data_IF_182432059001
#
_entry.id   IF_182432059001
#
_cell.length_a   1.000
_cell.length_b   1.000
_cell.length_c   1.000
_cell.angle_alpha   90.00
_cell.angle_beta   90.00
_cell.angle_gamma   90.00
#
_symmetry.space_group_name_H-M   'P 1'
#
loop_
_entity.id
_entity.type
_entity.pdbx_description
1 polymer ?
#
# COMPACT_ATOMS: atom_id res chain seq x y z
N UNK A 1 45.96 10.46 3.20
CA UNK A 1 45.62 9.49 2.41
C UNK A 1 44.02 8.97 3.05
N UNK A 2 42.91 8.91 2.49
CA UNK A 2 41.67 9.38 2.97
C UNK A 2 41.07 7.97 2.66
N UNK A 3 40.33 7.34 4.00
CA UNK A 3 40.23 5.73 4.31
C UNK A 3 38.82 5.93 3.78
N UNK A 4 38.21 6.01 2.54
CA UNK A 4 36.94 5.68 2.41
C UNK A 4 36.33 4.20 2.54
N UNK A 5 35.77 4.56 3.28
CA UNK A 5 34.54 3.17 4.19
C UNK A 5 34.32 2.92 2.89
N UNK A 6 34.04 1.28 2.95
CA UNK A 6 33.46 0.32 2.17
C UNK A 6 32.03 0.38 1.79
N UNK A 7 31.28 1.19 2.42
CA UNK A 7 29.79 0.97 3.10
C UNK A 7 29.38 2.04 1.76
N UNK A 8 30.06 3.65 1.29
CA UNK A 8 29.61 4.16 0.68
C UNK A 8 29.17 3.53 -0.76
N UNK A 9 29.90 2.43 -1.59
CA UNK A 9 30.14 1.81 -3.00
C UNK A 9 28.96 1.18 -2.88
N UNK A 10 28.39 0.56 -1.62
CA UNK A 10 27.22 -0.29 -1.55
C UNK A 10 25.69 0.59 -1.86
N UNK A 11 25.42 1.67 -1.52
CA UNK A 11 24.72 2.24 -1.90
C UNK A 11 24.34 2.62 -3.16
N UNK A 12 25.61 2.98 -4.03
CA UNK A 12 25.43 3.85 -5.39
C UNK A 12 25.21 2.42 -6.23
N UNK A 13 25.51 1.22 -5.57
CA UNK A 13 25.56 0.49 -6.63
C UNK A 13 24.11 -0.30 -6.96
N UNK A 14 23.89 -0.25 -5.66
CA UNK A 14 22.17 -0.72 -5.24
C UNK A 14 20.90 0.45 -6.46
N UNK A 15 21.44 1.30 -6.31
CA UNK A 15 20.38 2.70 -6.74
C UNK A 15 20.76 2.35 -8.65
N UNK A 16 21.99 2.34 -8.98
CA UNK A 16 22.57 2.23 -10.53
C UNK A 16 22.18 0.83 -10.92
N UNK A 17 21.75 -0.43 -10.19
CA UNK A 17 21.58 -1.21 -10.98
C UNK A 17 20.18 -1.85 -10.43
N UNK A 18 19.10 -1.14 -10.17
CA UNK A 18 17.54 -1.25 -10.02
C UNK A 18 17.12 -0.95 -10.85
N UNK A 19 17.14 -1.41 -12.17
CA UNK A 19 16.14 -1.39 -13.56
C UNK A 19 14.94 -0.77 -12.82
N UNK A 20 14.76 0.74 -12.92
CA UNK A 20 13.75 1.89 -13.47
C UNK A 20 12.51 0.63 -13.22
N UNK A 21 11.69 0.12 -12.51
CA UNK A 21 10.19 -0.34 -12.51
C UNK A 21 9.56 0.17 -13.81
N UNK A 22 9.27 -0.79 -14.60
CA UNK A 22 8.55 -0.17 -15.67
C UNK A 22 6.51 -0.36 -15.40
N UNK A 23 6.61 -0.87 -14.29
CA UNK A 23 5.21 -1.42 -14.03
C UNK A 23 5.59 -1.50 -12.14
N UNK A 24 3.79 -1.49 -11.85
CA UNK A 24 3.49 -1.20 -10.70
C UNK A 24 2.74 -2.65 -9.94
N UNK A 25 3.74 -3.09 -9.13
CA UNK A 25 2.73 -4.51 -8.75
C UNK A 25 2.24 -4.74 -7.85
N UNK A 26 0.83 -5.21 -8.35
CA UNK A 26 -0.24 -5.00 -7.48
C UNK A 26 -0.52 -5.44 -5.76
N UNK A 27 0.69 -6.25 -5.52
CA UNK A 27 0.78 -6.74 -4.14
C UNK A 27 1.44 -5.51 -3.49
N UNK A 28 2.38 -4.43 -3.61
CA UNK A 28 2.78 -3.12 -3.35
C UNK A 28 1.93 -2.55 -3.28
N UNK A 29 0.60 -2.25 -4.16
CA UNK A 29 -0.26 -0.99 -4.12
C UNK A 29 -1.01 -0.72 -2.95
N UNK A 30 -1.71 -2.15 -2.61
CA UNK A 30 -2.06 -1.77 -1.09
C UNK A 30 -1.67 -1.61 -0.10
N UNK A 31 -0.06 -2.37 0.05
CA UNK A 31 1.06 -1.53 0.72
C UNK A 31 1.05 -0.31 1.17
N UNK A 32 1.24 0.49 -0.35
CA UNK A 32 1.48 1.49 0.09
C UNK A 32 0.26 3.05 0.42
N UNK A 33 -0.67 2.21 -0.36
CA UNK A 33 -1.76 3.11 -0.12
C UNK A 33 -2.85 2.55 1.34
N UNK A 34 -2.42 1.83 1.85
CA UNK A 34 -2.91 2.00 3.24
C UNK A 34 -1.93 1.97 3.85
N UNK A 35 -0.70 2.51 4.20
CA UNK A 35 0.14 3.21 4.89
C UNK A 35 0.04 4.85 4.53
N UNK A 36 -0.28 5.32 4.06
CA UNK A 36 -0.91 6.75 3.63
C UNK A 36 -2.65 6.70 4.63
N UNK A 37 -3.42 5.78 4.41
CA UNK A 37 -4.26 6.26 4.79
C UNK A 37 -4.62 6.25 6.32
N UNK A 38 -3.72 5.21 6.48
CA UNK A 38 -3.87 4.50 8.33
C UNK A 38 -2.74 5.69 8.81
N UNK A 39 -1.58 5.91 8.60
CA UNK A 39 -1.10 7.29 8.78
C UNK A 39 -2.00 8.76 9.24
N UNK A 40 -2.63 9.39 8.02
CA UNK A 40 -3.54 10.08 7.96
C UNK A 40 -4.22 10.39 9.13
N UNK A 41 -5.09 9.08 9.19
CA UNK A 41 -6.10 8.53 9.77
C UNK A 41 -5.79 8.80 11.47
N UNK A 42 -4.41 8.42 11.83
CA UNK A 42 -3.86 8.08 13.33
C UNK A 42 -3.15 9.83 13.39
N UNK A 43 -3.07 10.91 12.79
CA UNK A 43 -2.93 12.04 13.05
C UNK A 43 -3.88 13.18 13.92
N UNK A 44 -4.93 12.91 13.99
CA UNK A 44 -5.72 13.25 15.07
C UNK A 44 -5.11 12.89 16.51
N UNK A 45 -5.11 11.45 16.65
CA UNK A 45 -4.67 10.92 17.77
C UNK A 45 -3.65 11.66 18.21
N UNK A 46 -2.45 11.53 17.47
CA UNK A 46 -1.49 12.17 18.25
C UNK A 46 -1.26 13.45 18.36
N UNK A 47 -2.52 14.18 18.24
CA UNK A 47 -2.32 15.41 18.55
C UNK A 47 -2.38 16.58 17.57
N UNK A 48 -2.52 16.04 16.17
CA UNK A 48 -2.86 16.79 15.46
C UNK A 48 -4.08 17.82 15.29
N UNK A 49 -4.60 19.14 15.28
CA UNK A 49 -5.75 19.51 15.53
C UNK A 49 -6.72 19.28 14.65
N UNK A 50 -8.52 18.86 15.19
CA UNK A 50 -9.20 18.37 14.15
C UNK A 50 -9.17 19.28 12.70
N UNK A 51 -9.12 18.89 12.00
CA UNK A 51 -9.67 19.29 10.61
C UNK A 51 -8.30 20.52 10.21
N UNK A 52 -7.39 20.12 10.80
CA UNK A 52 -5.89 21.32 10.27
C UNK A 52 -5.37 20.08 9.18
N UNK A 53 -6.08 18.75 8.70
CA UNK A 53 -5.33 17.98 7.32
C UNK A 53 -5.91 17.27 6.89
N UNK A 54 -5.72 17.07 5.61
CA UNK A 54 -6.57 16.30 4.78
C UNK A 54 -6.40 15.57 3.30
N UNK A 55 -5.95 14.36 3.14
CA UNK A 55 -5.82 13.41 2.47
C UNK A 55 -6.36 13.38 1.12
N UNK A 56 -6.26 14.05 0.08
CA UNK A 56 -6.68 13.85 -0.89
C UNK A 56 -5.73 12.46 -1.62
N UNK A 57 -6.32 11.35 -2.74
CA UNK A 57 -5.23 10.67 -3.75
C UNK A 57 -6.23 11.17 -4.54
N UNK A 58 -5.01 11.59 -5.83
CA UNK A 58 -5.48 12.50 -7.09
C UNK A 58 -5.73 11.34 -7.72
N UNK A 59 -6.48 11.10 -8.88
CA UNK A 59 -6.54 9.97 -10.06
C UNK A 59 -6.18 10.70 -11.37
N UNK A 60 -6.25 12.26 -10.89
CA UNK A 60 -6.07 13.03 -12.31
C UNK A 60 -4.52 12.75 -13.46
N UNK A 61 -4.29 13.36 -13.96
CA UNK A 61 -5.67 13.11 -15.21
C UNK A 61 -6.74 11.61 -15.86
N UNK A 62 -6.03 10.39 -15.33
CA UNK A 62 -6.54 9.29 -15.19
C UNK A 62 -7.69 8.27 -14.18
N UNK A 63 -8.53 9.20 -14.18
CA UNK A 63 -9.51 8.70 -12.56
C UNK A 63 -9.72 6.95 -12.46
N UNK A 64 -10.63 6.93 -14.18
CA UNK A 64 -10.63 5.38 -14.59
C UNK A 64 -9.71 4.58 -14.33
N UNK A 65 -8.13 4.46 -14.52
CA UNK A 65 -6.64 4.16 -14.20
C UNK A 65 -7.16 3.65 -12.77
N UNK A 66 -7.36 4.94 -11.83
CA UNK A 66 -6.90 4.78 -10.63
C UNK A 66 -8.53 4.20 -9.51
N UNK A 67 -9.94 4.51 -10.33
CA UNK A 67 -10.73 3.41 -9.63
C UNK A 67 -10.47 1.77 -10.20
N UNK A 68 -10.15 1.29 -11.36
CA UNK A 68 -10.21 0.11 -11.86
C UNK A 68 -9.02 -0.30 -10.67
N UNK A 69 -7.60 0.28 -10.72
CA UNK A 69 -6.54 0.07 -9.46
C UNK A 69 -7.45 -0.50 -8.04
N UNK A 70 -7.97 0.78 -7.49
CA UNK A 70 -8.58 0.18 -6.31
C UNK A 70 -9.63 -0.57 -6.44
N UNK A 71 -11.09 -1.05 -7.23
CA UNK A 71 -11.38 -1.86 -7.18
C UNK A 71 -11.37 -3.37 -7.41
N UNK A 72 -9.75 -3.25 -8.16
CA UNK A 72 -9.69 -4.73 -8.15
C UNK A 72 -8.03 -5.28 -7.31
N UNK A 73 -7.79 -4.02 -6.56
CA UNK A 73 -6.57 -4.75 -6.04
C UNK A 73 -6.89 -3.94 -4.20
N UNK A 74 -7.02 -2.90 -4.26
CA UNK A 74 -7.20 -2.44 -2.75
C UNK A 74 -8.18 -3.18 -2.39
N UNK A 75 -9.68 -2.86 -2.64
CA UNK A 75 -10.95 -3.19 -2.12
C UNK A 75 -11.19 -4.99 -2.20
N UNK A 76 -10.09 -5.57 -3.25
CA UNK A 76 -9.89 -6.88 -3.18
C UNK A 76 -9.03 -7.18 -1.96
N UNK A 77 -8.27 -6.97 -1.34
CA UNK A 77 -6.86 -7.03 -0.82
C UNK A 77 -7.46 -6.40 1.07
N UNK A 78 -8.36 -5.42 1.26
CA UNK A 78 -9.48 -5.11 2.58
C UNK A 78 -10.60 -6.20 2.39
N UNK A 79 -11.04 -6.35 1.76
CA UNK A 79 -12.06 -7.72 1.72
C UNK A 79 -11.58 -9.06 2.03
N UNK A 80 -9.98 -9.60 1.25
CA UNK A 80 -9.55 -10.75 1.59
C UNK A 80 -9.01 -10.73 3.22
N UNK A 81 -8.19 -9.66 3.59
CA UNK A 81 -8.15 -9.22 4.94
C UNK A 81 -9.12 -9.45 6.00
N UNK A 82 -10.56 -8.78 5.83
CA UNK A 82 -11.60 -9.01 6.79
C UNK A 82 -12.28 -10.69 6.60
N UNK A 83 -12.27 -11.18 5.70
CA UNK A 83 -12.01 -12.63 5.47
C UNK A 83 -11.61 -13.71 5.96
N UNK A 84 -10.12 -13.05 5.72
CA UNK A 84 -8.73 -14.00 6.46
C UNK A 84 -9.25 -13.83 8.42
N UNK A 85 -9.38 -12.57 8.78
CA UNK A 85 -9.84 -12.40 10.05
C UNK A 85 -11.20 -12.94 10.16
N UNK A 86 -12.24 -12.87 9.87
CA UNK A 86 -13.44 -13.88 10.12
C UNK A 86 -13.49 -15.40 9.84
N UNK A 87 -12.14 -15.72 9.41
CA UNK A 87 -11.85 -17.31 9.02
C UNK A 87 -11.22 -17.83 10.28
N UNK A 88 -10.30 -17.26 10.39
CA UNK A 88 -9.45 -17.55 12.05
C UNK A 88 -10.84 -17.54 13.27
N UNK A 89 -11.57 -16.32 13.41
CA UNK A 89 -12.57 -15.82 14.43
C UNK A 89 -13.17 -17.14 14.40
N UNK A 90 -14.12 -17.94 13.26
CA UNK A 90 -14.48 -18.87 12.86
C UNK A 90 -13.85 -20.30 13.80
N UNK A 91 -12.77 -20.50 13.56
CA UNK A 91 -11.45 -21.55 13.95
C UNK A 91 -11.87 -22.43 12.52
N UNK A 92 -12.24 -21.29 11.17
CA UNK A 92 -11.86 -22.18 10.03
C UNK A 92 -10.70 -22.51 9.20
N UNK A 93 -9.71 -21.68 10.07
CA UNK A 93 -8.09 -21.57 9.45
C UNK A 93 -7.39 -22.99 10.73
N UNK A 94 -7.82 -22.80 11.59
CA UNK A 94 -7.49 -23.11 13.05
C UNK A 94 -6.86 -22.14 13.82
N UNK A 95 -5.81 -22.35 15.20
CA UNK A 95 -5.28 -21.55 16.09
C UNK A 95 -3.90 -20.78 15.35
N UNK A 96 -4.59 -19.85 15.09
CA UNK A 96 -3.32 -18.18 14.87
C UNK A 96 -2.64 -18.37 16.52
N UNK A 97 -1.22 -18.41 16.56
CA UNK A 97 -0.55 -17.66 16.85
C UNK A 97 -1.37 -15.54 17.02
N UNK A 98 -1.11 -15.08 18.37
CA UNK A 98 -1.27 -13.42 18.03
C UNK A 98 -0.06 -12.33 17.27
N UNK A 99 1.05 -13.34 16.87
CA UNK A 99 1.64 -12.85 15.55
C UNK A 99 1.56 -13.17 14.45
N UNK A 100 0.36 -14.08 14.28
CA UNK A 100 0.37 -15.05 12.52
C UNK A 100 -0.87 -13.97 13.11
N UNK A 101 -2.01 -13.91 13.60
CA UNK A 101 -2.62 -13.08 13.47
C UNK A 101 -2.95 -11.43 13.02
N UNK A 102 -1.55 -11.11 13.48
CA UNK A 102 -1.36 -9.80 13.12
C UNK A 102 -0.71 -9.64 11.54
N UNK A 103 -0.58 -10.72 10.97
CA UNK A 103 0.05 -11.00 9.41
C UNK A 103 1.95 -10.76 9.61
N UNK A 104 2.44 -11.71 10.41
CA UNK A 104 3.57 -12.21 10.15
C UNK A 104 3.14 -13.08 9.31
N UNK A 105 4.27 -13.17 7.63
CA UNK A 105 4.94 -14.35 6.72
C UNK A 105 5.69 -14.87 7.23
N UNK A 106 5.73 -16.45 7.30
CA UNK A 106 6.73 -17.44 7.42
C UNK A 106 7.26 -17.41 6.17
N UNK A 107 6.44 -16.80 4.71
CA UNK A 107 7.04 -17.14 3.25
C UNK A 107 7.74 -15.92 2.94
N UNK A 108 7.76 -14.59 3.49
CA UNK A 108 8.43 -13.62 2.97
C UNK A 108 9.16 -12.79 4.28
N UNK A 109 9.44 -13.58 5.67
CA UNK A 109 10.25 -12.75 6.57
C UNK A 109 10.30 -11.30 6.89
N UNK A 110 8.47 -11.23 6.88
CA UNK A 110 8.08 -9.59 7.44
C UNK A 110 6.50 -10.23 7.82
N UNK A 111 6.51 -8.13 8.34
CA UNK A 111 4.96 -7.61 8.72
C UNK A 111 4.23 -7.78 7.17
N UNK A 112 3.55 -7.89 7.12
CA UNK A 112 2.89 -8.25 6.17
C UNK A 112 2.68 -6.37 5.37
N UNK A 113 2.76 -5.64 6.12
CA UNK A 113 3.21 -3.86 6.02
C UNK A 113 1.57 -3.45 5.74
N UNK A 114 0.44 -3.93 5.20
CA UNK A 114 -0.63 -3.41 5.53
C UNK A 114 -1.95 -3.96 6.13
N UNK A 115 -1.69 -5.20 7.32
CA UNK A 115 -2.43 -5.42 7.87
C UNK A 115 -2.76 -4.84 9.32
N UNK A 116 -3.27 -3.43 8.92
CA UNK A 116 -3.83 -2.54 9.29
C UNK A 116 -5.35 -2.83 9.92
N UNK A 117 -5.88 -2.53 10.85
CA UNK A 117 -6.93 -3.38 11.38
C UNK A 117 -8.01 -2.20 11.26
N UNK A 118 -7.89 -1.38 10.81
CA UNK A 118 -8.69 0.01 10.56
C UNK A 118 -8.91 -0.21 8.85
N UNK A 119 -7.89 -0.48 7.97
CA UNK A 119 -7.93 -0.28 6.74
C UNK A 119 -9.29 -0.46 6.07
N UNK A 120 -9.72 -2.16 6.19
CA UNK A 120 -10.93 -1.65 5.35
C UNK A 120 -12.06 -1.13 6.06
N UNK A 121 -12.57 -1.07 7.20
CA UNK A 121 -13.39 -0.06 7.68
C UNK A 121 -12.92 1.45 6.96
N UNK A 122 -11.94 1.64 7.20
CA UNK A 122 -11.55 3.02 6.57
C UNK A 122 -12.15 3.12 5.12
N UNK A 123 -11.83 2.25 3.91
CA UNK A 123 -11.97 2.35 2.45
C UNK A 123 -14.14 2.27 3.01
N UNK A 124 -14.79 1.97 3.59
CA UNK A 124 -16.09 2.03 3.50
C UNK A 124 -16.50 3.84 4.03
N UNK A 125 -15.99 4.34 5.10
CA UNK A 125 -15.57 5.53 5.66
C UNK A 125 -15.33 6.50 4.25
N UNK A 126 -13.97 6.11 3.79
CA UNK A 126 -13.91 6.97 2.64
C UNK A 126 -15.38 7.13 1.63
N UNK A 127 -15.85 6.08 0.98
CA UNK A 127 -16.49 5.70 0.36
C UNK A 127 -17.96 6.30 0.64
N UNK A 128 -17.98 6.69 2.11
CA UNK A 128 -19.15 7.51 2.92
C UNK A 128 -19.06 8.71 2.61
N UNK A 129 -17.70 9.48 2.63
CA UNK A 129 -17.25 10.66 2.80
C UNK A 129 -17.34 11.28 3.83
N UNK A 130 -16.76 10.28 5.34
CA UNK A 130 -16.73 10.55 6.17
C UNK A 130 -15.20 10.60 7.05
N UNK A 131 -14.73 10.53 6.00
CA UNK A 131 -12.96 9.97 6.17
C UNK A 131 -12.24 11.75 5.78
N UNK A 132 -11.26 11.33 6.56
CA UNK A 132 -10.19 12.81 6.12
C UNK A 132 -9.69 12.01 5.12
N UNK A 133 -9.25 11.34 4.69
CA UNK A 133 -9.34 11.07 3.42
C UNK A 133 -10.35 10.57 2.50
N UNK A 134 -9.43 11.19 0.92
CA UNK A 134 -10.87 11.71 0.23
C UNK A 134 -9.89 10.97 -1.10
N UNK A 135 -11.05 10.65 -2.05
CA UNK A 135 -10.34 10.51 -3.38
C UNK A 135 -11.05 11.08 -4.80
N UNK A 136 -10.60 11.33 -5.69
CA UNK A 136 -11.33 12.09 -6.72
C UNK A 136 -12.10 11.24 -8.10
N UNK A 137 -11.57 10.09 -7.65
CA UNK A 137 -11.97 8.70 -8.16
C UNK A 137 -12.71 7.26 -7.78
N UNK A 138 -13.38 6.82 -8.31
CA UNK A 138 -14.48 5.81 -7.53
C UNK A 138 -13.56 5.08 -6.94
N UNK A 139 -13.43 4.37 -5.59
CA UNK A 139 -12.95 3.75 -5.24
C UNK A 139 -13.95 2.18 -4.92
N UNK A 140 -14.74 2.27 -5.93
CA UNK A 140 -15.39 0.97 -5.95
C UNK A 140 -16.03 0.41 -4.86
N UNK A 141 -16.59 -0.76 -4.84
CA UNK A 141 -17.38 -1.25 -4.31
C UNK A 141 -16.42 -2.25 -2.95
N UNK A 142 -17.17 -2.85 -1.99
CA UNK A 142 -16.82 -3.26 -0.74
C UNK A 142 -16.63 -4.97 -1.43
N UNK A 143 -16.11 -5.90 -1.56
CA UNK A 143 -16.30 -7.50 -2.03
C UNK A 143 -17.03 -7.91 -0.79
N UNK A 144 -17.49 -9.31 -1.32
CA UNK A 144 -18.73 -10.49 -0.31
C UNK A 144 -17.45 -10.83 0.42
N UNK A 145 -17.25 -10.38 1.82
CA UNK A 145 -16.36 -10.98 2.73
C UNK A 145 -17.22 -12.78 2.78
N UNK A 146 -18.06 -12.95 2.82
CA UNK A 146 -18.59 -14.30 3.23
C UNK A 146 -18.67 -14.66 1.99
N UNK A 147 -18.57 -14.29 0.69
CA UNK A 147 -18.99 -15.15 -0.42
C UNK A 147 -16.89 -15.49 -0.23
N UNK A 148 -16.17 -14.68 0.47
CA UNK A 148 -14.80 -15.36 0.09
C UNK A 148 -14.22 -16.09 0.74
N UNK A 149 -15.02 -15.94 2.39
CA UNK A 149 -15.03 -16.82 3.30
C UNK A 149 -15.46 -18.39 3.01
N UNK A 150 -16.50 -18.50 2.45
CA UNK A 150 -17.35 -19.88 2.74
C UNK A 150 -16.57 -20.46 1.04
N UNK A 151 -15.86 -19.81 -0.15
CA UNK A 151 -15.68 -19.73 -1.11
C UNK A 151 -14.43 -21.23 -0.88
N UNK A 152 -13.27 -20.73 0.13
CA UNK A 152 -12.07 -21.27 0.54
C UNK A 152 -11.90 -22.10 1.85
N UNK A 153 -13.54 -22.11 2.31
CA UNK A 153 -13.31 -23.43 3.26
C UNK A 153 -12.66 -24.64 2.87
N UNK A 154 -11.39 -25.11 3.84
CA UNK A 154 -11.13 -25.90 3.94
C UNK A 154 -9.31 -26.25 3.26
N UNK A 155 -9.31 -24.76 2.83
CA UNK A 155 -7.99 -24.12 2.57
C UNK A 155 -7.25 -23.56 3.87
N UNK A 156 -5.90 -24.48 3.57
CA UNK A 156 -4.93 -24.34 5.24
C UNK A 156 -4.25 -22.74 4.31
N UNK A 157 -3.55 -22.37 5.70
CA UNK A 157 -2.77 -20.80 6.00
C UNK A 157 -2.30 -20.61 4.32
N UNK A 158 -1.10 -21.40 4.55
CA UNK A 158 -0.04 -21.29 2.99
C UNK A 158 -0.67 -20.91 1.87
N UNK A 159 -1.92 -21.49 1.51
CA UNK A 159 -2.93 -21.42 0.01
C UNK A 159 -3.57 -20.15 0.46
N UNK A 160 -4.17 -19.82 1.50
CA UNK A 160 -4.79 -18.37 1.38
C UNK A 160 -3.75 -17.17 1.45
N UNK A 161 -2.56 -17.44 1.83
CA UNK A 161 -1.24 -16.51 2.17
C UNK A 161 -0.57 -16.31 0.68
N UNK A 162 -0.84 -17.32 -0.32
CA UNK A 162 0.00 -17.03 -1.76
C UNK A 162 -1.10 -16.66 -2.71
N UNK A 163 -2.73 -17.39 -2.28
CA UNK A 163 -3.77 -16.08 -3.06
C UNK A 163 -3.88 -15.02 -3.11
N UNK A 164 -3.67 -14.48 -1.96
CA UNK A 164 -3.37 -13.56 -1.56
C UNK A 164 -2.50 -12.31 -2.12
N UNK A 165 -1.69 -12.77 -2.33
CA UNK A 165 -0.65 -12.18 -3.49
C UNK A 165 -0.97 -12.65 -5.29
N UNK A 166 -2.21 -13.30 -5.05
CA UNK A 166 -2.48 -13.86 -6.87
C UNK A 166 -3.24 -12.78 -7.26
N UNK A 167 -2.84 -11.88 -7.62
CA UNK A 167 -3.82 -10.85 -8.14
C UNK A 167 -3.77 -10.92 -9.76
N UNK A 168 -4.97 -10.00 -10.51
CA UNK A 168 -5.66 -9.83 -11.51
C UNK A 168 -6.00 -8.93 -11.86
N UNK A 169 -5.09 -7.54 -12.66
CA UNK A 169 -3.96 -8.20 -13.19
C UNK A 169 -2.58 -8.23 -12.19
N UNK A 170 -1.23 -8.77 -12.22
CA UNK A 170 -0.32 -8.47 -11.61
C UNK A 170 0.51 -7.89 -11.46
N UNK A 171 0.77 -6.55 -12.49
CA UNK A 171 1.29 -5.70 -12.82
C UNK A 171 0.24 -4.72 -13.09
N UNK A 172 0.46 -3.13 -12.75
CA UNK A 172 -0.06 -2.10 -13.67
C UNK A 172 0.79 -0.79 -14.27
N UNK A 173 0.61 -0.31 -15.72
CA UNK A 173 1.34 0.68 -15.99
C UNK A 173 0.65 2.14 -16.43
N UNK A 174 1.20 3.00 -16.53
CA UNK A 174 0.33 4.34 -16.90
C UNK A 174 -0.34 4.00 -18.06
N UNK A 175 -1.33 4.92 -18.07
CA UNK A 175 -2.67 4.94 -19.61
C UNK A 175 -2.15 6.55 -20.08
N UNK A 176 -2.17 6.69 -21.19
CA UNK A 176 -2.20 8.11 -21.67
C UNK A 176 -3.54 8.44 -21.47
N UNK A 177 -3.62 9.66 -20.61
CA UNK A 177 -2.14 10.90 -20.89
C UNK A 177 -1.22 10.75 -20.15
N UNK A 178 -1.09 9.68 -18.85
CA UNK A 178 0.03 9.80 -17.92
C UNK A 178 1.03 9.69 -19.06
N UNK A 179 2.57 10.37 -18.20
CA UNK A 179 3.71 9.88 -19.10
C UNK A 179 3.83 8.29 -18.61
N UNK A 180 5.27 7.84 -18.82
CA UNK A 180 5.39 6.55 -18.85
C UNK A 180 6.59 6.46 -17.72
N UNK A 181 6.48 5.50 -16.63
CA UNK A 181 7.15 5.51 -15.45
C UNK A 181 8.23 5.87 -15.15
N UNK A 182 9.19 5.97 -16.57
CA UNK A 182 10.45 6.69 -15.95
C UNK A 182 10.43 8.02 -16.09
N UNK A 183 9.88 8.85 -16.46
CA UNK A 183 9.35 10.06 -16.45
C UNK A 183 8.90 10.53 -15.26
N UNK A 184 7.53 9.31 -14.66
CA UNK A 184 7.43 9.45 -13.49
C UNK A 184 8.47 9.99 -12.24
N UNK A 185 9.63 9.03 -12.67
CA UNK A 185 10.57 8.79 -11.40
C UNK A 185 11.64 9.68 -11.59
N UNK A 186 11.65 9.94 -12.77
CA UNK A 186 12.70 11.43 -13.28
C UNK A 186 12.51 12.33 -12.28
N UNK A 187 10.69 12.85 -12.40
CA UNK A 187 10.25 13.70 -11.53
C UNK A 187 10.09 13.90 -10.25
N UNK A 188 10.23 12.36 -9.58
CA UNK A 188 10.71 12.31 -8.08
C UNK A 188 12.20 12.28 -8.09
N UNK A 189 12.78 12.43 -8.82
CA UNK A 189 14.25 12.22 -8.49
C UNK A 189 14.47 13.81 -8.43
N UNK A 190 14.49 14.56 -7.32
CA UNK A 190 14.72 16.00 -6.70
C UNK A 190 16.28 16.52 -7.61
N UNK A 191 16.16 17.36 -8.39
CA UNK A 191 17.19 17.95 -8.76
C UNK A 191 18.75 17.73 -7.68
N UNK A 192 19.93 17.41 -7.94
CA UNK A 192 20.96 17.50 -7.39
C UNK A 192 20.94 18.75 -7.37
N UNK A 193 20.78 19.62 -6.13
CA UNK A 193 21.30 21.24 -6.26
C UNK A 193 22.96 20.83 -6.49
N UNK A 194 22.92 21.81 -7.54
CA UNK A 194 24.64 22.12 -7.47
C UNK A 194 25.17 22.35 -7.02
N UNK A 195 24.32 23.45 -5.92
CA UNK A 195 25.08 24.43 -4.83
C UNK A 195 24.24 24.12 -3.56
N UNK A 196 24.88 22.99 -2.81
CA UNK A 196 24.83 21.95 -1.62
C UNK A 196 24.02 23.11 -0.60
N UNK A 197 22.91 22.41 0.40
CA UNK A 197 22.32 22.60 1.61
C UNK A 197 23.13 24.34 2.05
N UNK A 198 21.98 25.41 1.72
CA UNK A 198 21.90 26.32 2.44
C UNK A 198 21.18 26.39 3.69
N UNK A 199 21.78 25.52 4.83
CA UNK A 199 20.82 25.85 6.01
C UNK A 199 20.78 27.52 6.94
N UNK A 200 19.42 27.43 7.04
CA UNK A 200 18.92 29.11 7.32
C UNK A 200 19.25 29.36 8.89
N UNK A 201 19.88 28.53 9.61
CA UNK A 201 19.83 28.73 11.18
C UNK A 201 21.37 28.37 11.85
N UNK A 202 22.43 28.73 10.77
CA UNK A 202 23.43 29.41 11.32
C UNK A 202 23.60 30.66 11.59
N UNK A 203 23.09 31.49 12.55
CA UNK A 203 23.59 32.71 13.27
C UNK A 203 23.88 32.60 14.73
#
# INVERSE_FOLDING_TARGET
MFYEHPDERCWHNQIAARRTPCVLNSDQITANVATWITEALALEQEGMPLGSFSLLLDGSPCPDLCSRIFESIVQRDAAWQQAWTEAIERDILGHFTWFERKGESVLRHGCWGYMFERFPQSLIDIARGSSIVQCNFDIGSSWDVEAIVRKHIGWNRHKWEREWFNHTPQSWGPEPPLPQWRMLLEDNLWERDPYGCHCPWAR
#
